data_IF_492463807163
#
_entry.id   IF_492463807163
#
_cell.length_a   1.000
_cell.length_b   1.000
_cell.length_c   1.000
_cell.angle_alpha   90.00
_cell.angle_beta   90.00
_cell.angle_gamma   90.00
#
_symmetry.space_group_name_H-M   'P 1'
#
loop_
_entity.id
_entity.type
_entity.pdbx_description
1 polymer ?
#
# COMPACT_ATOMS: atom_id res chain seq x y z
N UNK A 1 39.81 15.91 -7.50
CA UNK A 1 39.93 17.31 -7.61
C UNK A 1 38.14 17.58 -8.82
N UNK A 2 37.06 17.68 -8.25
CA UNK A 2 36.35 18.97 -8.70
C UNK A 2 34.79 19.02 -7.80
N UNK A 3 34.83 20.03 -7.24
CA UNK A 3 33.63 20.28 -5.85
C UNK A 3 32.93 20.89 -7.33
N UNK A 4 31.51 20.93 -7.01
CA UNK A 4 30.26 21.46 -7.47
C UNK A 4 30.10 22.26 -6.51
N UNK A 5 29.89 23.50 -6.14
CA UNK A 5 29.45 24.61 -5.37
C UNK A 5 27.54 24.98 -5.82
N UNK A 6 27.16 24.43 -4.50
CA UNK A 6 25.94 25.04 -4.01
C UNK A 6 26.30 26.48 -3.14
N UNK A 7 26.03 27.24 -3.52
CA UNK A 7 25.56 28.39 -2.89
C UNK A 7 24.17 28.45 -1.77
N UNK A 8 24.52 28.12 -0.82
CA UNK A 8 23.38 28.70 0.19
C UNK A 8 23.75 29.76 1.03
N UNK A 9 23.50 30.81 1.93
CA UNK A 9 24.48 32.13 2.17
C UNK A 9 24.56 31.30 4.17
N UNK A 10 25.72 31.35 4.04
CA UNK A 10 26.35 30.67 5.36
C UNK A 10 27.46 29.76 5.17
N UNK A 11 28.78 30.65 5.79
CA UNK A 11 29.93 29.54 5.42
C UNK A 11 29.99 28.47 6.27
N UNK A 12 29.89 27.04 5.84
CA UNK A 12 30.28 26.02 6.43
C UNK A 12 31.23 25.08 5.68
N UNK A 13 32.35 25.05 6.11
CA UNK A 13 33.10 24.18 5.39
C UNK A 13 33.48 22.82 6.48
N UNK A 14 33.06 21.53 5.66
CA UNK A 14 32.83 20.28 6.24
C UNK A 14 34.58 19.83 5.45
N UNK A 15 34.99 19.32 6.29
CA UNK A 15 36.68 18.41 6.11
C UNK A 15 36.37 17.14 6.51
N UNK A 16 36.34 16.07 5.70
CA UNK A 16 36.12 14.78 5.89
C UNK A 16 37.80 14.04 5.80
N UNK A 17 38.26 13.43 6.79
CA UNK A 17 38.92 12.93 6.35
C UNK A 17 38.70 11.00 6.46
N UNK A 18 39.10 10.12 5.89
CA UNK A 18 39.09 8.55 5.73
C UNK A 18 40.07 8.44 6.46
N UNK A 19 39.96 7.47 7.59
CA UNK A 19 40.57 6.35 8.10
C UNK A 19 39.89 5.56 8.75
N UNK A 20 40.16 3.93 8.10
CA UNK A 20 39.53 2.78 7.68
C UNK A 20 39.07 2.39 9.51
N UNK A 21 37.97 1.54 8.85
CA UNK A 21 36.92 0.74 9.30
C UNK A 21 36.06 1.51 10.37
N UNK A 22 36.03 2.41 10.93
CA UNK A 22 34.99 3.14 11.71
C UNK A 22 35.12 4.35 11.44
N UNK A 23 34.06 4.85 10.56
CA UNK A 23 33.85 6.98 10.70
C UNK A 23 33.48 7.48 11.69
N UNK A 24 34.34 7.52 13.15
CA UNK A 24 33.62 8.58 13.72
C UNK A 24 33.60 10.12 12.97
N UNK A 25 32.01 10.93 12.46
CA UNK A 25 32.22 12.08 12.40
C UNK A 25 32.19 12.87 13.55
N UNK A 26 33.73 13.48 13.97
CA UNK A 26 34.27 14.19 15.19
C UNK A 26 33.68 15.82 14.83
N UNK A 27 32.79 16.44 15.01
CA UNK A 27 32.26 17.90 14.58
C UNK A 27 32.97 18.18 15.93
N UNK A 28 34.25 19.27 15.20
CA UNK A 28 34.65 20.31 16.21
C UNK A 28 34.29 21.73 16.39
N UNK A 29 33.52 21.86 17.52
CA UNK A 29 32.32 22.99 17.44
C UNK A 29 33.23 23.85 17.95
N UNK A 30 33.85 24.79 17.09
CA UNK A 30 34.18 26.65 17.13
C UNK A 30 33.22 26.94 16.64
N UNK A 31 32.53 27.65 17.66
CA UNK A 31 32.04 28.79 17.39
C UNK A 31 30.25 28.72 17.39
N UNK A 32 30.00 28.54 18.37
CA UNK A 32 28.08 28.89 18.71
C UNK A 32 28.19 30.26 18.95
N UNK A 33 27.34 31.31 18.57
CA UNK A 33 27.22 32.50 19.31
C UNK A 33 26.84 32.15 20.92
N UNK A 34 27.40 32.87 21.73
CA UNK A 34 27.06 32.19 22.85
C UNK A 34 25.82 33.36 23.22
N UNK A 35 24.63 33.66 22.50
CA UNK A 35 23.36 34.51 22.64
C UNK A 35 22.37 33.88 22.28
N UNK A 36 22.37 32.70 22.04
CA UNK A 36 21.30 31.51 22.07
C UNK A 36 20.71 30.84 24.03
N UNK A 37 19.15 30.93 24.00
CA UNK A 37 19.08 30.24 25.07
C UNK A 37 18.94 28.47 24.68
N UNK A 38 19.45 28.37 25.92
CA UNK A 38 19.65 26.78 26.08
C UNK A 38 19.07 25.69 25.71
N UNK A 39 17.67 25.98 25.37
CA UNK A 39 16.78 24.84 24.63
C UNK A 39 17.05 24.85 23.06
N UNK A 40 17.66 25.98 22.47
CA UNK A 40 17.66 26.33 21.01
C UNK A 40 18.82 25.61 20.77
N UNK A 41 19.92 25.21 22.14
CA UNK A 41 21.05 24.32 21.73
C UNK A 41 20.96 22.77 21.69
N UNK A 42 19.93 22.55 22.79
CA UNK A 42 19.80 21.17 22.83
C UNK A 42 18.74 20.86 21.39
N UNK A 43 18.02 21.76 20.62
CA UNK A 43 17.56 21.39 19.85
C UNK A 43 18.05 20.62 18.38
N UNK A 44 19.12 22.19 17.90
CA UNK A 44 20.04 21.17 16.92
C UNK A 44 21.09 20.61 17.20
N UNK A 45 21.19 20.25 18.41
CA UNK A 45 22.20 18.97 18.65
C UNK A 45 21.11 17.58 18.47
N UNK A 46 19.94 17.57 18.71
CA UNK A 46 19.18 16.54 17.93
C UNK A 46 18.26 16.53 16.78
N UNK A 47 18.96 17.29 16.10
CA UNK A 47 18.62 17.69 14.41
C UNK A 47 19.42 16.75 13.84
N UNK A 48 20.81 16.75 13.99
CA UNK A 48 22.15 16.20 13.33
C UNK A 48 22.24 14.65 13.84
N UNK A 49 21.66 14.19 14.78
CA UNK A 49 22.09 13.21 15.23
C UNK A 49 20.89 12.10 14.68
N UNK A 50 19.82 12.18 13.92
CA UNK A 50 19.06 11.52 13.40
C UNK A 50 19.89 10.38 11.90
N UNK A 51 20.35 9.55 12.20
CA UNK A 51 20.83 9.08 11.10
C UNK A 51 19.94 8.52 10.09
N UNK A 52 20.13 9.55 8.81
CA UNK A 52 19.35 9.28 7.56
C UNK A 52 19.71 7.93 7.23
N UNK A 53 18.26 7.38 7.55
CA UNK A 53 18.43 5.90 7.22
C UNK A 53 18.81 5.40 5.79
N UNK A 54 20.50 5.05 5.88
CA UNK A 54 20.56 4.15 4.85
C UNK A 54 19.29 3.18 3.97
N UNK A 55 19.12 3.60 3.34
CA UNK A 55 17.44 2.67 2.50
C UNK A 55 19.12 1.56 2.04
N UNK A 56 18.56 0.40 2.69
CA UNK A 56 19.39 -0.86 2.31
C UNK A 56 19.26 -0.98 0.79
N UNK A 57 19.81 -1.19 0.15
CA UNK A 57 19.87 -1.43 -1.66
C UNK A 57 19.39 -2.98 -1.67
N UNK A 58 18.00 -3.34 -1.36
CA UNK A 58 17.31 -4.22 -1.60
C UNK A 58 17.23 -4.79 -2.60
N UNK A 59 17.41 -6.02 -3.59
CA UNK A 59 17.14 -6.27 -5.17
C UNK A 59 15.30 -5.53 -5.16
N UNK A 60 15.27 -5.02 -6.34
CA UNK A 60 14.12 -4.62 -6.30
C UNK A 60 13.46 -5.60 -7.45
N UNK A 61 11.91 -6.49 -7.32
CA UNK A 61 11.17 -6.98 -8.31
C UNK A 61 10.21 -6.34 -8.73
N UNK A 62 9.62 -6.62 -10.11
CA UNK A 62 8.67 -6.10 -11.09
C UNK A 62 8.23 -7.31 -12.04
N UNK A 63 6.93 -6.67 -11.75
CA UNK A 63 5.40 -7.82 -12.67
C UNK A 63 5.71 -7.58 -14.07
N UNK A 64 5.28 -8.19 -14.98
CA UNK A 64 6.10 -7.97 -16.71
C UNK A 64 5.47 -6.80 -16.94
N UNK A 65 4.30 -5.85 -16.38
CA UNK A 65 3.58 -4.85 -16.88
C UNK A 65 4.72 -3.91 -16.39
N UNK A 66 6.18 -4.11 -15.17
CA UNK A 66 6.50 -3.13 -14.80
C UNK A 66 6.12 -2.39 -13.13
N UNK A 67 4.86 -2.89 -13.02
CA UNK A 67 4.26 -2.76 -11.86
C UNK A 67 5.20 -3.30 -10.37
N UNK A 68 6.14 -2.50 -9.84
CA UNK A 68 6.78 -2.74 -8.40
C UNK A 68 6.27 -4.10 -7.61
N UNK A 69 6.69 -4.92 -7.19
CA UNK A 69 6.71 -6.38 -5.97
C UNK A 69 7.01 -5.74 -4.81
N UNK A 70 5.80 -5.63 -3.75
CA UNK A 70 6.33 -4.79 -2.74
C UNK A 70 7.19 -5.68 -1.33
N UNK A 71 7.36 -7.49 -1.86
CA UNK A 71 7.93 -8.40 -1.65
C UNK A 71 9.30 -9.37 -2.09
N UNK A 72 10.03 -9.99 -1.72
CA UNK A 72 11.14 -10.95 -2.07
C UNK A 72 10.16 -12.32 -2.78
N UNK A 73 9.74 -12.28 -4.02
CA UNK A 73 9.19 -13.12 -4.41
C UNK A 73 10.01 -14.45 -4.58
N UNK A 74 11.38 -14.61 -4.33
CA UNK A 74 12.42 -15.57 -4.30
C UNK A 74 12.53 -15.58 -2.93
N UNK A 75 12.10 -15.77 -1.32
CA UNK A 75 12.68 -15.39 -0.15
C UNK A 75 12.34 -16.69 -0.03
N UNK A 76 13.29 -17.58 0.67
CA UNK A 76 13.84 -19.45 1.33
C UNK A 76 11.94 -19.78 0.97
N UNK A 77 11.31 -19.18 1.97
CA UNK A 77 9.78 -20.03 2.63
C UNK A 77 8.69 -19.48 1.12
N UNK A 78 9.13 -18.67 0.46
CA UNK A 78 7.76 -17.96 -0.51
C UNK A 78 7.48 -19.52 -1.56
N UNK A 79 8.54 -20.36 -2.21
CA UNK A 79 8.20 -21.19 -3.08
C UNK A 79 7.70 -22.47 -1.89
N UNK A 80 7.47 -22.60 -1.01
CA UNK A 80 7.36 -23.77 -0.02
C UNK A 80 5.97 -23.48 0.30
N UNK A 81 5.42 -21.92 0.70
CA UNK A 81 4.31 -21.40 1.09
C UNK A 81 3.24 -21.38 -0.01
N UNK A 82 3.84 -20.78 -1.19
CA UNK A 82 2.73 -20.65 -1.93
C UNK A 82 2.98 -20.90 -3.71
N UNK A 83 4.08 -21.85 -3.61
CA UNK A 83 4.29 -22.90 -5.35
C UNK A 83 5.35 -22.23 -5.48
N UNK A 84 5.94 -22.98 -6.77
CA UNK A 84 6.91 -22.54 -7.63
C UNK A 84 6.28 -21.03 -8.43
N UNK A 85 7.13 -20.40 -9.44
CA UNK A 85 6.61 -19.72 -10.42
C UNK A 85 5.87 -20.73 -11.67
N UNK A 86 4.95 -19.98 -11.82
CA UNK A 86 3.83 -20.74 -12.59
C UNK A 86 2.89 -21.94 -12.15
N UNK A 87 3.44 -22.64 -11.02
CA UNK A 87 2.72 -23.75 -10.23
C UNK A 87 2.25 -22.69 -9.05
N UNK A 88 1.82 -22.04 -8.70
CA UNK A 88 1.15 -21.43 -7.20
C UNK A 88 -0.19 -21.98 -6.70
N UNK A 89 -0.42 -21.51 -5.43
CA UNK A 89 -1.72 -22.52 -4.56
C UNK A 89 -2.78 -22.35 -5.21
N UNK A 90 -4.20 -23.12 -4.66
CA UNK A 90 -5.41 -23.08 -4.59
C UNK A 90 -5.08 -21.62 -3.72
N UNK A 91 -5.08 -21.18 -2.98
CA UNK A 91 -4.80 -19.53 -2.30
C UNK A 91 -5.02 -18.70 -3.16
N UNK A 92 -4.42 -18.96 -4.36
CA UNK A 92 -4.61 -17.88 -4.94
C UNK A 92 -4.01 -16.76 -5.26
N UNK A 93 -2.64 -16.48 -4.52
CA UNK A 93 -1.59 -15.64 -4.25
C UNK A 93 -0.36 -16.17 -4.97
N UNK A 94 -0.16 -15.16 -6.20
CA UNK A 94 1.11 -15.48 -7.12
C UNK A 94 1.92 -14.41 -6.77
N UNK A 95 3.05 -14.70 -6.00
CA UNK A 95 4.54 -14.04 -5.18
C UNK A 95 5.00 -13.29 -6.57
N UNK A 96 4.95 -14.00 -7.29
CA UNK A 96 6.01 -13.33 -8.88
C UNK A 96 4.74 -12.63 -9.43
N UNK A 97 3.27 -12.52 -9.57
CA UNK A 97 2.57 -11.65 -10.10
C UNK A 97 1.34 -11.11 -9.19
N UNK A 98 1.36 -11.06 -8.05
CA UNK A 98 1.02 -10.25 -7.17
C UNK A 98 1.42 -9.23 -6.64
N UNK A 99 1.38 -7.70 -6.13
CA UNK A 99 1.84 -6.54 -5.81
C UNK A 99 1.76 -6.29 -4.63
N UNK A 100 0.55 -7.09 -3.75
CA UNK A 100 0.04 -7.04 -2.56
C UNK A 100 0.19 -8.37 -1.89
N UNK A 101 0.97 -8.86 -0.68
CA UNK A 101 1.08 -9.78 -0.39
C UNK A 101 -0.64 -10.62 0.01
N UNK A 102 0.20 -11.94 0.40
CA UNK A 102 -1.34 -13.19 0.19
C UNK A 102 -2.37 -12.92 1.40
N UNK A 103 -3.64 -13.51 1.10
CA UNK A 103 -4.58 -13.47 2.35
C UNK A 103 -4.89 -12.30 2.98
N UNK A 104 -4.55 -11.20 2.34
CA UNK A 104 -5.83 -9.97 3.26
C UNK A 104 -6.98 -9.67 2.70
N UNK A 105 -7.36 -10.15 1.88
CA UNK A 105 -8.79 -9.43 1.67
C UNK A 105 -9.99 -10.12 0.48
N UNK A 106 -9.65 -11.50 1.32
CA UNK A 106 -10.67 -12.11 0.43
C UNK A 106 -10.98 -13.34 1.49
N UNK A 107 -10.54 -13.14 2.52
CA UNK A 107 -11.24 -13.78 3.73
C UNK A 107 -12.25 -14.12 4.24
N UNK A 108 -13.41 -15.18 4.79
CA UNK A 108 -14.57 -14.94 5.39
C UNK A 108 -14.12 -14.26 7.07
N UNK A 109 -14.97 -13.31 7.65
CA UNK A 109 -14.61 -12.85 8.75
C UNK A 109 -15.32 -13.64 9.88
N UNK A 110 -14.62 -13.64 11.18
CA UNK A 110 -15.20 -14.68 12.29
C UNK A 110 -16.40 -13.38 13.22
N UNK A 111 -17.76 -13.94 13.29
CA UNK A 111 -18.66 -13.37 14.02
C UNK A 111 -18.87 -13.88 15.28
N UNK A 112 -19.61 -13.03 15.53
CA UNK A 112 -20.06 -13.62 17.31
C UNK A 112 -21.10 -14.13 17.53
N UNK A 113 -22.13 -14.74 18.64
CA UNK A 113 -23.11 -15.07 17.89
C UNK A 113 -24.09 -13.99 17.69
N UNK A 114 -24.02 -12.69 17.57
CA UNK A 114 -24.54 -11.19 17.72
C UNK A 114 -24.55 -11.41 15.88
N UNK A 115 -23.95 -11.61 15.56
CA UNK A 115 -23.61 -11.94 14.28
C UNK A 115 -22.39 -10.38 14.02
N UNK A 116 -21.46 -10.28 14.95
CA UNK A 116 -21.11 -9.10 14.69
C UNK A 116 -19.77 -9.34 14.62
N UNK A 117 -18.65 -8.52 13.86
CA UNK A 117 -17.13 -9.00 13.08
C UNK A 117 -16.64 -8.73 14.09
N UNK A 118 -15.97 -10.13 14.48
CA UNK A 118 -15.21 -9.88 15.73
C UNK A 118 -14.02 -9.36 15.30
N UNK A 119 -13.33 -8.40 16.11
CA UNK A 119 -11.96 -7.34 16.05
C UNK A 119 -11.08 -8.36 16.70
N UNK A 120 -9.79 -8.53 16.07
CA UNK A 120 -8.45 -8.98 16.49
C UNK A 120 -7.15 -8.71 16.10
N UNK A 121 -6.33 -9.54 16.45
CA UNK A 121 -5.18 -10.30 15.44
C UNK A 121 -5.58 -10.58 14.42
N UNK A 122 -5.23 -10.04 13.38
CA UNK A 122 -5.24 -10.19 12.03
C UNK A 122 -4.78 -11.42 11.51
N UNK A 123 -5.28 -12.08 10.24
CA UNK A 123 -4.57 -13.20 9.41
C UNK A 123 -3.39 -13.30 8.97
N UNK A 124 -2.51 -14.04 9.91
CA UNK A 124 -0.82 -13.89 9.74
C UNK A 124 -0.25 -13.12 10.12
N UNK A 125 -0.52 -11.94 10.68
CA UNK A 125 -0.15 -11.34 11.64
C UNK A 125 0.50 -10.00 10.65
N UNK A 126 0.18 -10.06 9.76
CA UNK A 126 0.85 -8.93 8.20
C UNK A 126 0.34 -7.14 8.41
N UNK A 127 -0.68 -7.16 9.60
CA UNK A 127 -0.84 -5.82 9.98
C UNK A 127 -0.96 -5.36 10.98
N UNK A 128 -0.24 -4.83 11.91
CA UNK A 128 0.33 -4.44 13.11
C UNK A 128 -1.44 -3.98 13.63
N UNK A 129 -2.41 -3.35 13.00
CA UNK A 129 -3.45 -2.77 13.40
C UNK A 129 -4.18 -3.75 13.71
N UNK A 130 -5.05 -3.83 14.48
CA UNK A 130 -6.52 -4.63 15.08
C UNK A 130 -7.29 -4.51 13.75
N UNK A 131 -7.79 -5.61 13.53
CA UNK A 131 -8.77 -5.80 12.28
C UNK A 131 -9.89 -7.21 12.10
N UNK A 132 -10.65 -7.41 11.47
CA UNK A 132 -11.14 -8.76 11.32
C UNK A 132 -10.68 -9.74 11.24
N UNK A 133 -10.80 -10.69 12.65
CA UNK A 133 -10.46 -12.05 12.51
C UNK A 133 -10.84 -12.77 11.46
N UNK A 134 -9.75 -14.07 11.52
CA UNK A 134 -10.04 -14.44 10.00
C UNK A 134 -11.09 -15.73 10.45
N UNK A 135 -12.27 -16.37 9.78
CA UNK A 135 -13.23 -17.60 10.45
C UNK A 135 -12.44 -18.77 10.17
N UNK A 136 -11.11 -18.89 9.55
CA UNK A 136 -10.63 -20.44 8.47
C UNK A 136 -11.68 -20.66 7.40
N UNK A 137 -12.33 -19.89 6.99
CA UNK A 137 -13.17 -20.43 5.92
C UNK A 137 -12.96 -19.96 4.69
N UNK A 138 -12.11 -20.39 4.05
CA UNK A 138 -11.78 -19.59 2.81
C UNK A 138 -12.23 -18.27 2.05
N UNK A 139 -12.57 -18.16 0.76
CA UNK A 139 -12.88 -17.16 -0.12
C UNK A 139 -14.38 -16.60 0.51
N UNK A 140 -14.78 -15.64 0.62
CA UNK A 140 -15.82 -14.78 0.98
C UNK A 140 -16.71 -14.77 -0.70
N UNK A 141 -18.37 -14.98 -0.24
CA UNK A 141 -18.97 -15.43 -1.55
C UNK A 141 -19.07 -14.51 -2.54
N UNK A 142 -19.23 -13.38 -1.86
CA UNK A 142 -18.95 -11.98 -3.09
C UNK A 142 -17.33 -12.11 -3.86
N UNK A 143 -16.63 -12.30 -3.30
CA UNK A 143 -14.82 -12.30 -3.50
C UNK A 143 -14.89 -13.81 -4.63
N UNK A 144 -15.77 -14.77 -4.16
CA UNK A 144 -16.13 -15.85 -5.29
C UNK A 144 -17.10 -15.36 -6.85
N UNK A 145 -17.87 -14.55 -6.68
CA UNK A 145 -18.48 -13.99 -7.39
C UNK A 145 -17.94 -12.92 -8.38
N UNK A 146 -17.55 -12.04 -7.47
CA UNK A 146 -16.02 -11.40 -8.60
C UNK A 146 -15.62 -12.08 -9.61
N UNK A 147 -14.94 -12.95 -9.16
CA UNK A 147 -14.57 -13.88 -10.29
C UNK A 147 -15.49 -14.48 -11.36
N UNK A 148 -16.46 -14.89 -10.94
CA UNK A 148 -17.36 -15.52 -11.87
C UNK A 148 -17.90 -14.00 -13.05
N UNK A 149 -17.90 -13.16 -12.33
CA UNK A 149 -18.31 -11.69 -13.30
C UNK A 149 -20.30 -11.07 -12.80
N UNK A 150 -20.45 -10.36 -13.53
CA UNK A 150 -21.62 -9.25 -13.03
C UNK A 150 -22.77 -10.04 -13.18
N UNK A 151 -23.41 -10.95 -13.71
CA UNK A 151 -23.91 -11.81 -13.78
C UNK A 151 -24.23 -12.63 -11.98
N UNK A 152 -23.14 -13.05 -11.31
CA UNK A 152 -22.64 -13.80 -10.26
C UNK A 152 -23.22 -13.15 -9.31
N UNK A 153 -22.41 -11.54 -9.65
CA UNK A 153 -22.86 -10.67 -7.83
C UNK A 153 -23.95 -10.42 -8.24
N UNK A 154 -24.80 -10.18 -9.32
CA UNK A 154 -26.13 -9.48 -9.17
C UNK A 154 -27.54 -10.65 -8.84
N UNK A 155 -27.01 -12.18 -9.08
CA UNK A 155 -27.82 -13.15 -8.22
C UNK A 155 -27.41 -13.02 -7.02
N UNK A 156 -25.99 -12.57 -6.37
CA UNK A 156 -26.00 -12.74 -4.73
C UNK A 156 -26.68 -11.70 -4.32
N UNK A 157 -26.61 -10.52 -5.06
CA UNK A 157 -26.93 -9.14 -4.06
C UNK A 157 -28.35 -9.44 -4.32
N UNK A 158 -29.32 -10.04 -5.19
CA UNK A 158 -30.63 -10.75 -5.05
C UNK A 158 -31.19 -11.01 -3.85
N UNK A 159 -30.08 -11.71 -3.64
CA UNK A 159 -30.31 -12.74 -1.97
C UNK A 159 -30.13 -11.60 -1.02
N UNK A 160 -29.01 -10.81 -1.23
CA UNK A 160 -28.62 -10.08 0.10
C UNK A 160 -28.05 -9.08 -0.30
N UNK A 161 -28.17 -7.78 -0.53
CA UNK A 161 -28.23 -6.64 -0.82
C UNK A 161 -26.83 -5.84 -0.36
N UNK A 162 -26.86 -6.39 0.83
CA UNK A 162 -25.77 -5.49 2.13
C UNK A 162 -24.38 -6.68 1.63
N UNK A 163 -24.16 -7.31 1.20
CA UNK A 163 -23.02 -7.62 0.55
C UNK A 163 -22.25 -7.06 -0.41
N UNK A 164 -22.99 -6.09 -0.55
CA UNK A 164 -22.04 -4.77 -1.66
C UNK A 164 -20.96 -4.13 -1.01
N UNK A 165 -21.39 -4.51 0.21
CA UNK A 165 -19.94 -3.88 1.23
C UNK A 165 -19.73 -4.57 2.36
N UNK A 166 -19.53 -6.01 2.18
CA UNK A 166 -19.39 -7.07 2.67
C UNK A 166 -18.03 -7.01 3.62
N UNK A 167 -17.28 -7.08 4.55
CA UNK A 167 -15.93 -6.69 4.93
C UNK A 167 -15.54 -8.50 4.95
N UNK A 168 -14.08 -8.26 4.51
CA UNK A 168 -13.50 -9.81 4.45
C UNK A 168 -12.23 -9.21 5.50
N UNK A 169 -11.00 -9.94 5.43
CA UNK A 169 -10.09 -9.99 6.55
C UNK A 169 -9.21 -9.33 6.76
N UNK A 170 -9.33 -8.37 5.88
CA UNK A 170 -8.36 -7.43 5.32
C UNK A 170 -9.14 -6.07 6.00
N UNK A 171 -10.64 -6.20 6.20
CA UNK A 171 -11.50 -5.39 6.49
C UNK A 171 -11.41 -4.25 5.14
N UNK A 172 -11.46 -5.43 4.25
CA UNK A 172 -11.47 -4.70 2.39
C UNK A 172 -13.34 -5.11 2.01
N UNK A 173 -13.61 -4.04 1.65
CA UNK A 173 -15.07 -4.27 0.90
C UNK A 173 -15.14 -4.81 -0.72
N UNK A 174 -16.44 -5.57 -1.53
CA UNK A 174 -15.78 -5.84 -3.04
C UNK A 174 -14.94 -4.83 -3.74
N UNK A 175 -15.61 -3.52 -3.27
CA UNK A 175 -14.82 -2.60 -3.95
C UNK A 175 -12.94 -2.35 -4.43
N UNK A 176 -12.57 -3.10 -3.22
CA UNK A 176 -11.12 -2.95 -2.40
C UNK A 176 -10.76 -4.35 -3.27
N UNK A 177 -11.17 -5.20 -3.57
CA UNK A 177 -11.21 -6.51 -4.52
C UNK A 177 -11.16 -6.36 -5.68
N UNK A 178 -11.64 -5.57 -6.12
CA UNK A 178 -11.01 -5.16 -7.85
C UNK A 178 -10.19 -4.53 -8.08
N UNK A 179 -9.17 -3.91 -6.52
CA UNK A 179 -8.23 -3.56 -6.95
C UNK A 179 -6.69 -4.03 -6.92
N UNK A 180 -7.36 -5.78 -6.90
CA UNK A 180 -6.33 -6.65 -6.38
C UNK A 180 -5.61 -7.20 -8.15
N UNK A 181 -6.58 -7.03 -8.86
CA UNK A 181 -6.08 -7.88 -10.43
C UNK A 181 -6.61 -7.08 -11.74
N UNK A 182 -6.16 -7.66 -12.59
CA UNK A 182 -6.73 -6.53 -14.02
C UNK A 182 -8.16 -7.52 -14.16
N UNK A 183 -8.16 -8.45 -13.97
CA UNK A 183 -9.37 -8.46 -14.26
C UNK A 183 -10.62 -8.34 -13.42
N UNK A 184 -10.31 -8.06 -11.95
CA UNK A 184 -11.49 -7.88 -11.05
C UNK A 184 -11.18 -5.91 -11.45
N UNK A 185 -10.66 -5.62 -11.93
CA UNK A 185 -11.25 -3.95 -11.87
C UNK A 185 -12.39 -3.81 -13.03
N UNK A 186 -12.14 -4.86 -13.61
CA UNK A 186 -13.66 -4.37 -14.42
C UNK A 186 -15.01 -4.51 -13.89
N UNK A 187 -14.78 -4.76 -12.74
CA UNK A 187 -16.15 -5.15 -11.98
C UNK A 187 -16.40 -3.81 -11.56
N UNK A 188 -15.76 -2.89 -11.24
CA UNK A 188 -15.54 -1.35 -10.63
C UNK A 188 -16.65 -0.55 -10.35
N UNK A 189 -16.66 -0.88 -11.94
CA UNK A 189 -18.16 0.31 -12.71
C UNK A 189 -19.93 -0.75 -12.08
N UNK A 190 -19.46 -1.80 -12.05
CA UNK A 190 -20.04 -2.34 -11.74
C UNK A 190 -21.13 -2.42 -10.60
N UNK A 191 -19.90 -2.71 -9.71
CA UNK A 191 -20.11 -2.70 -7.79
C UNK A 191 -20.92 -1.22 -7.42
N UNK A 192 -20.04 0.09 -7.87
CA UNK A 192 -20.24 1.39 -8.11
C UNK A 192 -21.90 1.40 -8.40
N UNK A 193 -22.12 0.92 -9.48
CA UNK A 193 -23.62 1.19 -10.10
C UNK A 193 -24.48 0.64 -8.66
N UNK A 194 -24.40 -0.60 -8.11
CA UNK A 194 -24.96 -1.17 -6.91
C UNK A 194 -24.85 -0.95 -5.82
N UNK A 195 -24.35 0.53 -5.59
CA UNK A 195 -24.11 1.38 -4.08
C UNK A 195 -23.04 0.48 -3.46
N UNK A 196 -22.15 0.40 -4.11
CA UNK A 196 -20.40 0.27 -3.37
C UNK A 196 -20.05 1.04 -2.71
N UNK A 197 -19.29 1.44 -1.24
CA UNK A 197 -18.98 2.65 -0.73
C UNK A 197 -17.55 2.82 -1.65
N UNK A 198 -17.40 3.64 -1.97
CA UNK A 198 -16.44 3.89 -2.96
C UNK A 198 -14.98 4.84 -2.10
N UNK A 199 -15.54 5.47 -0.87
CA UNK A 199 -14.78 5.58 0.00
C UNK A 199 -14.44 4.78 1.24
N UNK A 200 -15.16 3.55 0.83
CA UNK A 200 -14.68 2.79 2.16
C UNK A 200 -13.17 2.51 2.50
N UNK A 201 -12.91 2.41 3.78
CA UNK A 201 -11.07 2.44 4.40
C UNK A 201 -11.11 1.01 4.83
N UNK A 202 -9.89 0.03 4.09
CA UNK A 202 -9.47 -1.20 4.64
C UNK A 202 -8.68 -0.71 5.93
N UNK A 203 -8.06 -2.60 6.73
CA UNK A 203 -7.24 -2.17 7.95
C UNK A 203 -5.92 -1.28 7.50
N UNK A 204 -5.42 -0.82 6.50
CA UNK A 204 -4.28 -0.64 6.32
C UNK A 204 -4.72 1.27 6.11
N UNK A 205 -6.07 1.58 6.53
CA UNK A 205 -6.41 2.93 6.20
C UNK A 205 -6.12 3.12 4.45
N UNK A 206 -6.18 1.83 3.71
CA UNK A 206 -6.63 2.48 1.96
C UNK A 206 -7.77 2.58 1.87
N UNK A 207 -8.00 2.84 0.68
CA UNK A 207 -9.57 3.15 0.28
C UNK A 207 -9.42 2.57 -1.20
N UNK A 208 -10.43 2.11 -1.76
CA UNK A 208 -10.34 1.51 -3.49
C UNK A 208 -9.23 1.91 -4.75
N UNK A 209 -9.47 3.65 -4.48
CA UNK A 209 -8.40 4.34 -5.46
C UNK A 209 -7.12 3.90 -4.75
N UNK A 210 -6.39 3.65 -3.73
CA UNK A 210 -5.47 3.79 -3.45
C UNK A 210 -4.79 2.13 -3.65
N UNK A 211 -5.88 0.96 -3.32
CA UNK A 211 -5.44 -0.46 -4.16
C UNK A 211 -5.60 -0.20 -5.48
N UNK A 212 -6.54 0.56 -6.57
CA UNK A 212 -6.28 0.36 -7.92
C UNK A 212 -5.03 1.06 -8.33
N UNK A 213 -4.79 1.84 -8.01
CA UNK A 213 -3.15 2.78 -7.89
C UNK A 213 -2.08 1.85 -7.26
N UNK A 214 -1.91 0.90 -6.09
CA UNK A 214 -0.66 0.14 -6.29
C UNK A 214 -0.76 -0.97 -7.42
N UNK A 215 -1.60 -1.39 -8.43
CA UNK A 215 -1.50 -2.24 -9.25
C UNK A 215 -1.57 -1.80 -10.45
N UNK A 216 -1.82 -0.73 -10.84
CA UNK A 216 -1.77 0.02 -12.03
C UNK A 216 -3.10 -0.37 -12.87
N UNK A 217 -4.65 -0.33 -12.42
CA UNK A 217 -5.21 -0.53 -12.67
C UNK A 217 -6.18 0.79 -13.30
N UNK A 218 -5.32 1.27 -14.42
CA UNK A 218 -5.77 2.31 -14.91
C UNK A 218 -7.92 2.50 -15.55
N UNK A 219 -8.22 1.39 -15.85
CA UNK A 219 -9.70 1.24 -16.09
C UNK A 219 -10.49 1.56 -14.48
N UNK A 220 -10.22 0.73 -13.82
CA UNK A 220 -10.93 0.84 -12.22
C UNK A 220 -10.78 2.24 -11.72
N UNK A 221 -9.66 3.22 -12.37
CA UNK A 221 -9.34 4.19 -11.74
C UNK A 221 -10.33 5.55 -12.33
N UNK A 222 -10.52 5.06 -13.48
CA UNK A 222 -11.24 5.87 -14.00
C UNK A 222 -12.62 5.71 -13.52
N UNK A 223 -13.38 4.59 -13.54
CA UNK A 223 -14.47 4.56 -12.92
C UNK A 223 -14.64 5.16 -11.73
N UNK A 224 -13.69 5.22 -10.49
CA UNK A 224 -13.96 5.56 -9.26
C UNK A 224 -14.03 7.23 -9.19
N UNK A 225 -13.20 7.51 -10.39
CA UNK A 225 -13.34 9.25 -9.84
C UNK A 225 -14.07 9.73 -10.97
N UNK A 226 -14.78 8.68 -11.63
CA UNK A 226 -16.00 9.80 -12.68
C UNK A 226 -17.38 9.09 -10.76
N UNK A 227 -17.29 8.56 -10.52
CA UNK A 227 -17.97 8.02 -9.71
C UNK A 227 -18.02 9.10 -8.37
N UNK A 228 -16.56 10.03 -8.07
CA UNK A 228 -16.26 10.82 -7.15
C UNK A 228 -15.70 10.80 -6.05
N UNK A 229 -14.62 9.61 -6.41
CA UNK A 229 -14.12 9.60 -5.56
C UNK A 229 -12.38 10.23 -5.33
N UNK A 230 -12.68 10.50 -4.14
CA UNK A 230 -11.19 11.51 -3.83
C UNK A 230 -9.86 11.87 -4.38
N UNK A 231 -9.26 11.78 -5.13
CA UNK A 231 -8.52 12.18 -5.86
C UNK A 231 -7.15 11.72 -5.02
N UNK A 232 -7.19 12.99 -3.82
CA UNK A 232 -5.99 13.52 -2.92
C UNK A 232 -6.04 12.77 -1.69
N UNK A 233 -7.59 12.18 -1.47
CA UNK A 233 -7.53 11.24 -0.32
C UNK A 233 -6.15 10.96 0.39
N UNK A 234 -6.18 11.19 1.50
CA UNK A 234 -5.05 10.86 2.47
C UNK A 234 -5.71 9.39 3.41
N UNK A 235 -4.47 8.34 2.76
CA UNK A 235 -4.64 7.23 3.69
C UNK A 235 -3.04 7.05 4.32
N UNK A 236 -3.28 6.52 5.59
CA UNK A 236 -2.16 6.57 5.85
C UNK A 236 -1.04 7.35 5.70
N UNK A 237 -1.09 8.72 5.53
CA UNK A 237 -0.24 10.06 5.04
C UNK A 237 -0.14 9.69 3.42
N UNK A 238 -0.30 8.50 2.64
CA UNK A 238 -0.20 8.26 1.51
C UNK A 238 -1.57 8.85 0.36
N UNK A 239 -1.25 9.78 -0.59
CA UNK A 239 -2.36 9.97 -1.63
C UNK A 239 -2.56 8.65 -2.91
N UNK A 240 -3.22 8.58 -3.47
CA UNK A 240 -3.71 7.54 -4.49
C UNK A 240 -2.51 7.53 -5.54
N UNK A 241 -2.17 8.94 -5.88
CA UNK A 241 -0.79 9.15 -6.46
C UNK A 241 0.27 9.17 -6.00
N UNK A 242 0.83 9.62 -4.92
CA UNK A 242 2.03 9.03 -3.92
C UNK A 242 2.25 7.47 -4.38
N UNK A 243 1.04 6.70 -3.86
CA UNK A 243 1.02 5.29 -3.71
C UNK A 243 1.34 4.60 -5.70
N UNK A 244 0.57 4.99 -6.51
CA UNK A 244 0.91 4.88 -7.85
C UNK A 244 2.08 5.21 -8.03
N UNK A 245 2.92 5.96 -7.68
CA UNK A 245 4.31 6.33 -7.91
C UNK A 245 5.85 5.08 -7.36
N UNK A 246 5.27 4.96 -6.09
CA UNK A 246 5.96 4.39 -5.38
C UNK A 246 6.03 2.80 -6.17
N UNK A 247 4.69 2.52 -6.29
CA UNK A 247 4.40 0.75 -7.48
C UNK A 247 5.00 1.25 -8.84
N UNK A 248 5.23 2.19 -9.49
CA UNK A 248 5.86 2.33 -10.84
C UNK A 248 4.34 2.00 -11.34
N UNK A 249 3.50 2.36 -11.12
CA UNK A 249 1.68 2.07 -11.76
C UNK A 249 1.84 3.26 -12.49
N UNK A 250 2.39 3.37 -14.38
CA UNK A 250 2.48 4.38 -15.37
C UNK A 250 1.17 4.97 -15.56
N UNK A 251 0.14 4.20 -16.08
CA UNK A 251 -0.91 4.25 -16.80
C UNK A 251 -1.99 5.04 -15.59
N UNK A 252 -2.25 4.79 -14.13
CA UNK A 252 -2.84 5.13 -13.45
C UNK A 252 -2.11 6.83 -12.81
N UNK A 253 -1.25 6.86 -13.03
CA UNK A 253 0.06 7.61 -12.41
C UNK A 253 -0.99 9.18 -13.48
N UNK A 254 -0.66 8.52 -14.78
CA UNK A 254 -1.27 9.31 -15.88
C UNK A 254 -2.86 9.69 -15.73
N UNK A 255 -3.72 8.82 -15.48
CA UNK A 255 -5.32 9.43 -15.47
C UNK A 255 -5.06 10.07 -13.64
N UNK A 256 -4.88 10.11 -13.03
CA UNK A 256 -4.51 10.41 -11.71
C UNK A 256 -3.94 11.96 -11.45
N UNK A 257 -2.73 12.04 -12.70
CA UNK A 257 -2.94 13.52 -13.24
C UNK A 257 -3.47 14.39 -14.13
N UNK A 258 -4.14 13.42 -15.04
CA UNK A 258 -5.38 14.17 -15.61
C UNK A 258 -6.37 14.57 -15.06
N UNK A 259 -6.60 14.27 -13.68
CA UNK A 259 -7.91 14.32 -12.66
C UNK A 259 -7.50 15.38 -11.56
N UNK A 260 -6.29 15.67 -11.56
CA UNK A 260 -6.05 17.12 -10.93
C UNK A 260 -5.24 16.32 -9.43
N UNK A 261 -4.71 15.06 -9.20
CA UNK A 261 -4.31 14.79 -8.52
C UNK A 261 -2.96 15.46 -8.25
N UNK A 262 -2.33 15.80 -6.80
CA UNK A 262 -0.93 16.76 -6.57
C UNK A 262 -0.38 15.82 -6.01
N UNK A 263 1.24 15.85 -5.88
CA UNK A 263 2.21 15.23 -5.01
C UNK A 263 2.25 15.62 -3.65
#
# INVERSE_FOLDING_TARGET
GRTRNCSLHGSFQVTTRSVSSHTHMLLSLRHLPQTLPNTHRQLLLVCSLVPRATMATGTEYYRSDGVRITHDPYAPDMAEKYGQEGATDSDGFDPYADSVGPGIYGGNVKRDADGKIIIGRQYQNHNPNPGPVYAGTGYSEMSKALQKGTKAVDALLEQDSSLVNEITTGGATPLHMCGMSRSGQLMTAHLIAKGADIEAVDTYGFRPLHRIASNNLAIGAKALIAAGADVNARASGATPLRVAMESRATDVIKVLQQHGASK
#
